data_IF_996341043318
#
_entry.id   IF_996341043318
#
_cell.length_a   1.000
_cell.length_b   1.000
_cell.length_c   1.000
_cell.angle_alpha   90.00
_cell.angle_beta   90.00
_cell.angle_gamma   90.00
#
_symmetry.space_group_name_H-M   'P 1'
#
loop_
_entity.id
_entity.type
_entity.pdbx_description
1 polymer ?
#
# COMPACT_ATOMS: atom_id res chain seq x y z
N UNK A 1 -11.22 -10.32 37.59
CA UNK A 1 -10.97 -10.36 36.77
C UNK A 1 -9.69 -11.54 35.85
N UNK A 2 -9.73 -12.41 35.57
CA UNK A 2 -8.46 -13.39 35.37
C UNK A 2 -8.32 -13.09 34.14
N UNK A 3 -6.53 -12.50 34.54
CA UNK A 3 -6.00 -11.52 33.90
C UNK A 3 -5.36 -13.38 33.56
N UNK A 4 -5.83 -13.66 32.10
CA UNK A 4 -4.69 -14.84 31.23
C UNK A 4 -3.52 -13.92 30.64
N UNK A 5 -2.54 -13.90 31.09
CA UNK A 5 -1.07 -13.52 30.79
C UNK A 5 -0.45 -14.32 29.38
N UNK A 6 -1.44 -15.41 28.79
CA UNK A 6 -0.85 -16.50 27.92
C UNK A 6 -1.14 -15.78 26.60
N UNK A 7 -0.32 -15.96 25.87
CA UNK A 7 -0.03 -15.05 24.46
C UNK A 7 -0.25 -15.96 23.78
N UNK A 8 -1.45 -16.38 22.94
CA UNK A 8 -1.86 -17.89 21.99
C UNK A 8 -2.43 -16.73 20.50
N UNK A 9 -1.09 -17.11 19.69
CA UNK A 9 -1.57 -16.91 18.18
C UNK A 9 -2.60 -17.50 17.80
N UNK A 10 -3.76 -16.78 17.03
CA UNK A 10 -4.60 -17.59 16.08
C UNK A 10 -4.59 -18.43 15.79
N UNK A 11 -3.14 -18.33 15.00
CA UNK A 11 -2.89 -19.40 13.87
C UNK A 11 -3.06 -21.31 14.28
N UNK A 12 -2.43 -21.24 16.02
CA UNK A 12 -2.93 -22.07 16.97
C UNK A 12 -4.09 -23.17 16.87
N UNK A 13 -4.94 -22.10 16.89
CA UNK A 13 -6.45 -23.32 16.96
C UNK A 13 -6.93 -22.88 15.88
N UNK A 14 -6.84 -22.44 14.20
CA UNK A 14 -7.23 -21.85 13.37
C UNK A 14 -7.04 -23.81 12.40
N UNK A 15 -5.50 -23.92 12.76
CA UNK A 15 -5.16 -25.41 12.28
C UNK A 15 -5.74 -26.10 12.99
N UNK A 16 -6.35 -26.69 13.93
CA UNK A 16 -7.20 -27.45 14.29
C UNK A 16 -8.30 -27.72 13.48
N UNK A 17 -8.58 -28.96 13.02
CA UNK A 17 -9.61 -29.20 12.13
C UNK A 17 -9.76 -28.87 10.83
N UNK A 18 -8.25 -28.10 10.41
CA UNK A 18 -8.31 -27.58 8.76
C UNK A 18 -8.27 -28.85 7.81
N UNK A 19 -9.06 -28.55 6.74
CA UNK A 19 -9.44 -29.47 6.23
C UNK A 19 -8.84 -29.31 4.94
N UNK A 20 -8.51 -29.85 3.45
CA UNK A 20 -8.11 -29.26 2.55
C UNK A 20 -8.73 -28.40 1.43
N UNK A 21 -10.55 -28.24 1.56
CA UNK A 21 -10.73 -27.24 1.05
C UNK A 21 -10.57 -25.82 1.85
N UNK A 22 -10.26 -26.03 2.83
CA UNK A 22 -10.12 -24.60 3.53
C UNK A 22 -8.51 -24.16 2.91
N UNK A 23 -7.53 -25.23 3.10
CA UNK A 23 -6.13 -24.86 2.41
C UNK A 23 -6.64 -24.23 0.95
N UNK A 24 -7.33 -24.83 -0.54
CA UNK A 24 -7.37 -24.46 -1.26
C UNK A 24 -8.20 -22.80 -1.12
N UNK A 25 -9.25 -22.18 -0.47
CA UNK A 25 -9.46 -21.49 -0.04
C UNK A 25 -8.93 -20.39 0.31
N UNK A 26 -8.11 -20.87 1.19
CA UNK A 26 -7.01 -19.63 2.01
C UNK A 26 -5.84 -19.24 0.65
N UNK A 27 -5.54 -20.28 0.05
CA UNK A 27 -4.51 -20.37 -1.13
C UNK A 27 -4.37 -19.22 -1.63
N UNK A 28 -5.75 -19.42 -2.24
CA UNK A 28 -6.48 -18.75 -3.40
C UNK A 28 -6.71 -17.20 -2.41
N UNK A 29 -7.05 -17.10 -1.61
CA UNK A 29 -7.06 -15.77 -1.19
C UNK A 29 -5.93 -15.12 -0.98
N UNK A 30 -5.05 -15.70 -0.81
CA UNK A 30 -3.41 -15.08 -0.27
C UNK A 30 -2.63 -14.77 -1.52
N UNK A 31 -3.07 -15.66 -2.68
CA UNK A 31 -2.56 -15.40 -3.90
C UNK A 31 -3.55 -14.14 -4.21
N UNK A 32 -5.06 -13.92 -4.38
CA UNK A 32 -5.29 -12.48 -4.59
C UNK A 32 -5.06 -11.47 -4.04
N UNK A 33 -4.80 -11.28 -2.93
CA UNK A 33 -4.41 -10.53 -1.78
C UNK A 33 -2.91 -10.20 -2.51
N UNK A 34 -2.11 -10.94 -2.05
CA UNK A 34 -0.92 -11.12 -2.74
C UNK A 34 -0.34 -10.06 -4.19
N UNK A 35 -1.33 -10.19 -4.98
CA UNK A 35 -1.31 -9.61 -5.97
C UNK A 35 -1.79 -8.12 -5.93
N UNK A 36 -2.49 -8.18 -5.28
CA UNK A 36 -3.59 -6.71 -4.89
C UNK A 36 -2.19 -5.82 -3.49
N UNK A 37 -1.32 -6.06 -3.34
CA UNK A 37 -0.77 -5.75 -2.32
C UNK A 37 0.38 -5.47 -2.82
N UNK A 38 0.72 -6.37 -3.80
CA UNK A 38 2.17 -6.08 -4.11
C UNK A 38 2.34 -4.61 -5.13
N UNK A 39 1.58 -4.23 -5.85
CA UNK A 39 1.78 -2.72 -6.34
C UNK A 39 1.04 -1.46 -5.35
N UNK A 40 0.60 -2.15 -4.26
CA UNK A 40 0.37 -0.42 -3.23
C UNK A 40 1.31 -0.94 -2.12
N UNK A 41 2.33 -1.88 -2.05
CA UNK A 41 3.59 -1.80 -1.09
C UNK A 41 4.63 -0.88 -1.66
N UNK A 42 4.88 -0.94 -3.36
CA UNK A 42 5.53 -0.43 -3.44
C UNK A 42 5.21 1.12 -3.65
N UNK A 43 3.58 1.43 -4.15
CA UNK A 43 4.05 2.84 -3.76
C UNK A 43 3.64 3.43 -2.86
N UNK A 44 3.46 2.96 -1.73
CA UNK A 44 3.80 3.31 -0.38
C UNK A 44 5.21 3.73 -0.19
N UNK A 45 5.84 2.66 -0.51
CA UNK A 45 7.45 2.76 -0.22
C UNK A 45 8.36 4.34 -1.11
N UNK A 46 7.47 4.31 -2.39
CA UNK A 46 7.61 5.62 -3.44
C UNK A 46 7.54 6.83 -2.50
N UNK A 47 5.57 6.80 -2.07
CA UNK A 47 4.90 8.14 -1.48
C UNK A 47 6.05 8.26 0.10
N UNK A 48 6.72 7.22 0.83
CA UNK A 48 7.67 7.96 1.80
C UNK A 48 8.66 7.98 1.33
N UNK A 49 9.61 8.20 0.63
CA UNK A 49 10.53 8.80 -0.14
C UNK A 49 11.54 7.74 -0.17
N UNK A 50 11.21 6.41 0.04
CA UNK A 50 12.11 5.10 -0.07
C UNK A 50 12.32 4.65 -1.71
N UNK A 51 12.92 3.31 -1.75
CA UNK A 51 12.64 2.77 -2.67
C UNK A 51 11.59 1.91 -2.91
N UNK A 52 10.93 1.41 -3.86
CA UNK A 52 10.36 0.24 -4.04
C UNK A 52 10.63 -1.12 -3.60
N UNK A 53 11.49 -1.72 -3.32
CA UNK A 53 11.77 -2.78 -2.82
C UNK A 53 11.32 -2.56 -1.06
N UNK A 54 11.47 -1.34 -0.45
CA UNK A 54 11.52 -1.18 1.06
C UNK A 54 10.07 -1.60 1.46
N UNK A 55 8.99 -1.26 0.78
CA UNK A 55 8.02 -1.13 0.69
C UNK A 55 7.77 -3.12 0.35
N UNK A 56 7.89 -3.67 -0.31
CA UNK A 56 8.02 -5.25 -0.86
C UNK A 56 8.61 -5.80 0.17
N UNK A 57 9.83 -5.95 0.86
CA UNK A 57 10.19 -6.43 2.09
C UNK A 57 9.88 -5.91 2.92
N UNK A 58 8.66 -4.84 3.40
CA UNK A 58 7.83 -4.54 4.58
C UNK A 58 6.80 -5.77 4.58
N UNK A 59 6.16 -5.63 3.49
CA UNK A 59 5.06 -6.58 3.16
C UNK A 59 5.20 -8.11 3.56
N UNK A 60 5.92 -8.57 2.30
CA UNK A 60 5.96 -9.44 2.99
C UNK A 60 6.50 -10.04 4.20
N UNK A 61 7.83 -9.15 5.43
CA UNK A 61 8.19 -9.81 6.08
C UNK A 61 6.97 -9.13 7.57
N UNK A 62 6.21 -7.83 7.70
CA UNK A 62 5.15 -7.64 8.22
C UNK A 62 4.21 -8.56 7.93
N UNK A 63 3.72 -9.07 6.97
CA UNK A 63 2.35 -9.98 6.19
C UNK A 63 2.72 -11.33 7.06
N UNK A 64 3.77 -11.59 7.26
CA UNK A 64 4.58 -13.26 7.73
C UNK A 64 4.08 -12.77 9.43
N UNK A 65 4.88 -11.94 9.49
CA UNK A 65 4.63 -12.31 10.94
C UNK A 65 3.33 -11.72 11.74
N UNK A 66 2.84 -10.90 10.95
CA UNK A 66 0.73 -10.41 11.60
C UNK A 66 0.18 -11.69 11.33
N UNK A 67 0.40 -12.83 10.44
CA UNK A 67 -0.47 -13.90 10.20
C UNK A 67 -0.03 -15.14 11.23
N UNK A 68 1.39 -14.71 11.83
CA UNK A 68 2.05 -15.87 12.17
C UNK A 68 1.51 -15.69 14.09
N UNK A 69 1.78 -14.33 14.12
CA UNK A 69 1.75 -13.85 15.60
C UNK A 69 0.38 -13.27 16.03
N UNK A 70 -0.54 -12.76 15.13
CA UNK A 70 -1.82 -12.12 15.76
C UNK A 70 -2.95 -12.65 15.84
N UNK A 71 -3.72 -11.76 16.46
CA UNK A 71 -5.12 -12.46 16.72
C UNK A 71 -6.04 -12.63 16.14
N UNK A 72 -6.16 -12.68 15.17
CA UNK A 72 -7.60 -12.49 13.60
C UNK A 72 -7.16 -13.26 12.60
N UNK A 73 -7.88 -13.73 11.89
CA UNK A 73 -7.60 -15.19 11.18
C UNK A 73 -7.31 -14.39 9.46
N UNK A 74 -8.42 -13.17 9.57
CA UNK A 74 -8.48 -12.47 8.19
C UNK A 74 -7.96 -11.29 8.02
N UNK A 75 -6.73 -10.73 9.12
CA UNK A 75 -6.04 -9.26 9.35
C UNK A 75 -4.64 -9.84 8.34
N UNK A 76 -4.25 -8.69 7.19
CA UNK A 76 -3.34 -8.66 6.31
C UNK A 76 -2.70 -7.64 6.83
N UNK A 77 -1.31 -7.79 7.35
CA UNK A 77 0.05 -7.13 7.59
C UNK A 77 0.70 -6.50 6.56
N UNK A 78 1.07 -5.38 6.30
CA UNK A 78 1.71 -4.95 5.50
C UNK A 78 1.88 -3.17 5.76
N UNK A 79 3.11 -2.39 4.62
CA UNK A 79 2.67 -0.57 4.90
C UNK A 79 1.59 0.19 4.87
N UNK A 80 1.46 1.10 5.49
CA UNK A 80 -0.06 1.41 5.99
C UNK A 80 0.04 2.92 5.39
N UNK A 81 -0.59 3.42 4.48
CA UNK A 81 -0.76 4.96 4.32
C UNK A 81 -1.00 5.89 5.39
N UNK A 82 -1.17 5.18 6.22
CA UNK A 82 -1.25 6.11 7.61
C UNK A 82 -0.34 6.94 7.85
N UNK A 83 1.25 6.08 7.56
CA UNK A 83 2.53 6.46 8.00
C UNK A 83 3.52 7.02 6.91
N UNK A 84 2.35 7.01 5.51
CA UNK A 84 3.63 7.55 4.88
C UNK A 84 4.13 9.52 5.00
N UNK A 85 3.25 10.21 5.34
CA UNK A 85 3.93 11.55 6.05
C UNK A 85 5.15 11.57 6.69
N UNK A 86 4.74 10.50 8.16
CA UNK A 86 5.59 10.84 9.35
C UNK A 86 6.89 10.12 8.68
N UNK A 87 6.82 8.72 7.98
CA UNK A 87 8.22 7.66 7.43
C UNK A 87 9.06 9.05 6.21
N UNK A 88 8.26 10.27 5.80
CA UNK A 88 8.74 10.63 4.65
C UNK A 88 9.35 11.60 5.57
N UNK A 89 8.95 12.57 6.43
CA UNK A 89 9.02 13.39 7.20
C UNK A 89 10.22 13.41 7.78
N UNK A 90 10.52 11.96 8.51
CA UNK A 90 11.73 11.48 9.22
C UNK A 90 12.80 11.00 8.03
N UNK A 91 12.46 10.87 6.90
CA UNK A 91 13.25 10.25 5.80
C UNK A 91 13.77 11.88 5.24
N UNK A 92 12.94 12.62 5.58
CA UNK A 92 13.46 14.04 4.77
C UNK A 92 14.79 14.77 5.66
N UNK A 93 14.34 14.44 6.70
CA UNK A 93 14.91 15.24 7.66
C UNK A 93 16.17 14.95 8.76
N UNK A 94 15.88 13.20 8.76
CA UNK A 94 16.78 12.76 9.43
C UNK A 94 17.37 11.24 8.54
N UNK A 95 17.17 11.07 7.44
CA UNK A 95 17.55 10.14 7.05
C UNK A 95 16.86 8.79 7.31
N UNK A 96 17.39 7.48 6.14
CA UNK A 96 16.85 6.24 6.50
C UNK A 96 17.63 5.62 7.75
N UNK A 97 18.59 5.75 7.90
CA UNK A 97 19.34 4.95 9.13
C UNK A 97 18.27 5.59 10.19
N UNK A 98 17.92 6.83 10.59
CA UNK A 98 17.38 7.36 11.91
C UNK A 98 15.68 6.98 11.93
N UNK A 99 15.42 6.55 10.15
CA UNK A 99 13.76 5.98 10.14
C UNK A 99 13.75 4.47 11.08
N UNK A 100 15.15 3.47 10.57
CA UNK A 100 15.20 2.52 10.68
C UNK A 100 15.07 1.74 12.59
N UNK A 101 16.01 3.30 13.28
CA UNK A 101 16.08 3.44 14.69
C UNK A 101 14.51 3.74 15.15
N UNK A 102 14.23 4.72 14.83
CA UNK A 102 12.78 5.14 15.17
C UNK A 102 11.21 4.28 15.21
N UNK A 103 11.72 3.25 13.63
CA UNK A 103 10.88 2.03 13.55
C UNK A 103 10.92 0.54 14.86
N UNK A 104 12.36 0.81 15.14
CA UNK A 104 12.77 -0.38 15.68
C UNK A 104 12.37 -0.12 17.45
N UNK A 105 11.91 1.54 18.03
CA UNK A 105 11.74 1.90 18.74
C UNK A 105 10.17 1.90 19.21
N UNK A 106 10.03 1.97 17.96
CA UNK A 106 8.39 1.96 18.35
C UNK A 106 7.74 1.02 17.97
N UNK A 107 8.58 0.07 17.49
CA UNK A 107 8.30 -1.79 17.66
C UNK A 107 8.02 -1.87 19.49
N UNK A 108 9.47 -1.71 20.01
CA UNK A 108 9.43 -2.09 21.87
C UNK A 108 8.59 -1.40 22.30
N UNK A 109 8.11 -0.34 21.99
CA UNK A 109 6.82 0.22 22.33
C UNK A 109 5.49 -0.24 22.44
N UNK A 110 5.45 -0.68 20.97
CA UNK A 110 4.06 -1.20 20.78
C UNK A 110 3.96 -2.72 21.53
N UNK A 111 5.07 -3.83 21.91
CA UNK A 111 5.48 -4.67 22.50
C UNK A 111 4.90 -4.17 24.24
N UNK A 112 5.59 -3.40 24.01
CA UNK A 112 5.47 -3.04 25.83
C UNK A 112 4.01 -2.60 26.39
N UNK A 113 3.56 -1.69 25.08
CA UNK A 113 2.06 -1.46 25.28
C UNK A 113 1.05 -2.49 25.16
N UNK A 114 1.56 -4.09 24.06
CA UNK A 114 1.07 -4.86 24.54
C UNK A 114 0.92 -5.36 25.63
N UNK A 115 2.37 -6.05 26.02
CA UNK A 115 1.98 -6.44 27.39
C UNK A 115 1.37 -6.17 28.36
N UNK A 116 1.52 -4.83 28.81
CA UNK A 116 0.71 -3.50 29.57
C UNK A 116 -0.83 -3.96 29.47
N UNK A 117 -1.34 -4.45 28.13
CA UNK A 117 -2.49 -4.42 27.74
C UNK A 117 -3.60 -2.95 27.13
N UNK A 118 -2.53 -2.28 27.41
CA UNK A 118 -2.91 -0.72 27.06
C UNK A 118 -3.68 -0.90 25.58
N UNK A 119 -3.49 -1.60 24.81
CA UNK A 119 -4.34 -1.59 23.74
C UNK A 119 -5.98 -1.87 23.87
N UNK A 120 -6.19 -1.59 25.19
CA UNK A 120 -8.25 -1.77 25.72
C UNK A 120 -7.56 0.14 25.53
N UNK A 121 -6.67 0.88 25.79
CA UNK A 121 -7.50 2.38 25.64
C UNK A 121 -7.68 3.03 24.48
N UNK A 122 -7.27 2.06 23.49
CA UNK A 122 -7.67 2.49 21.43
C UNK A 122 -8.82 2.57 21.63
N UNK A 123 -9.78 1.89 22.48
CA UNK A 123 -11.83 2.26 22.63
C UNK A 123 -12.07 3.45 23.09
N UNK A 124 -11.27 4.37 24.09
CA UNK A 124 -11.62 5.67 24.20
C UNK A 124 -11.47 6.77 23.36
N UNK A 125 -10.58 6.41 22.65
CA UNK A 125 -10.47 7.38 21.45
C UNK A 125 -11.67 7.90 20.41
N UNK A 126 -12.21 9.17 21.22
CA UNK A 126 -13.19 9.20 20.15
C UNK A 126 -13.15 9.78 18.92
N UNK A 127 -14.42 8.80 18.51
CA UNK A 127 -14.77 9.38 16.57
C UNK A 127 -14.36 10.04 16.07
N UNK A 128 -14.51 10.86 16.71
CA UNK A 128 -14.36 12.54 15.77
C UNK A 128 -12.83 12.69 15.68
N UNK A 129 -12.33 12.03 16.33
CA UNK A 129 -10.36 12.50 16.56
C UNK A 129 -10.24 11.10 15.10
N UNK A 130 -10.74 10.14 15.17
CA UNK A 130 -10.49 9.18 13.69
C UNK A 130 -11.14 9.57 12.56
N UNK A 131 -11.75 10.23 12.31
CA UNK A 131 -12.53 10.74 11.47
C UNK A 131 -11.39 11.78 10.69
N UNK A 132 -11.20 12.60 12.03
CA UNK A 132 -10.39 13.76 11.75
C UNK A 132 -8.61 13.63 11.01
N UNK A 133 -8.60 12.57 11.98
CA UNK A 133 -6.99 11.90 11.46
C UNK A 133 -7.05 11.12 10.00
N UNK A 134 -8.00 10.41 9.80
CA UNK A 134 -8.58 9.61 8.54
C UNK A 134 -8.11 10.70 7.57
N UNK A 135 -9.13 11.64 7.61
CA UNK A 135 -9.34 12.70 6.53
C UNK A 135 -8.34 13.40 6.35
N UNK A 136 -7.31 14.02 6.82
CA UNK A 136 -6.33 14.52 7.15
C UNK A 136 -5.27 13.49 5.85
N UNK A 137 -4.98 12.54 7.12
CA UNK A 137 -4.14 11.53 6.17
C UNK A 137 -4.61 11.28 4.36
N UNK A 138 -5.90 11.34 3.73
CA UNK A 138 -6.34 11.34 2.75
C UNK A 138 -5.89 12.68 2.22
N UNK A 139 -6.45 13.72 2.62
CA UNK A 139 -5.88 15.04 2.20
C UNK A 139 -4.08 15.00 1.56
N UNK A 140 -3.46 14.53 2.87
CA UNK A 140 -1.83 14.28 2.53
C UNK A 140 -1.94 13.46 1.51
N UNK A 141 -1.98 12.29 1.25
CA UNK A 141 -1.79 10.83 0.33
C UNK A 141 -2.03 11.57 -1.18
N UNK A 142 -3.28 12.53 -1.13
CA UNK A 142 -4.17 13.13 -2.37
C UNK A 142 -3.03 13.97 -2.72
N UNK A 143 -2.37 14.96 -1.94
CA UNK A 143 -1.62 15.98 -2.29
C UNK A 143 -0.29 15.04 -2.59
N UNK A 144 0.10 14.35 -2.05
CA UNK A 144 1.62 13.73 -2.46
C UNK A 144 1.24 12.87 -3.60
N UNK A 145 0.54 12.73 -4.00
CA UNK A 145 0.39 12.18 -5.45
C UNK A 145 0.46 12.92 -6.98
N UNK A 146 -0.32 13.95 -6.24
CA UNK A 146 -0.51 15.46 -7.83
C UNK A 146 0.51 15.41 -8.18
N UNK A 147 2.18 15.33 -7.71
CA UNK A 147 3.21 15.80 -8.31
C UNK A 147 3.35 14.41 -9.39
N UNK A 148 3.40 13.01 -9.19
CA UNK A 148 3.57 11.70 -10.20
C UNK A 148 2.15 11.84 -11.18
N UNK A 149 0.78 12.51 -10.92
CA UNK A 149 -0.26 12.77 -11.75
C UNK A 149 -0.09 13.31 -12.78
N UNK A 150 0.60 14.59 -12.42
CA UNK A 150 1.16 15.51 -13.23
C UNK A 150 2.18 15.72 -14.23
N UNK A 151 3.07 14.51 -13.48
CA UNK A 151 4.30 14.28 -13.95
C UNK A 151 5.61 15.37 -13.86
N UNK A 152 5.25 16.01 -12.94
CA UNK A 152 5.90 17.36 -12.81
C UNK A 152 7.37 16.89 -12.43
N UNK A 153 8.51 17.88 -12.86
CA UNK A 153 9.60 17.63 -12.19
C UNK A 153 10.44 18.32 -11.73
N UNK A 154 10.78 17.35 -10.14
CA UNK A 154 10.65 18.22 -8.59
C UNK A 154 11.93 17.00 -8.34
N UNK A 155 13.26 17.85 -8.06
CA UNK A 155 14.03 16.97 -7.22
C UNK A 155 13.32 15.89 -6.46
N UNK A 156 13.34 17.11 -5.24
CA UNK A 156 12.55 16.91 -3.35
C UNK A 156 11.32 17.62 -3.44
N UNK A 157 10.62 16.59 -2.79
CA UNK A 157 9.14 17.54 -2.16
C UNK A 157 9.60 17.36 -0.63
N UNK A 158 9.46 18.70 0.14
CA UNK A 158 9.27 18.75 1.27
C UNK A 158 8.18 18.44 1.89
N UNK A 159 8.97 17.68 3.36
CA UNK A 159 7.27 16.80 4.41
C UNK A 159 6.45 17.80 4.76
N UNK A 160 6.29 19.04 4.88
CA UNK A 160 5.00 19.95 5.27
C UNK A 160 3.94 20.38 4.02
N UNK A 161 2.75 20.42 4.52
CA UNK A 161 1.57 20.06 3.72
C UNK A 161 1.40 21.93 2.93
N UNK A 162 2.22 22.97 3.75
CA UNK A 162 1.90 24.44 2.74
C UNK A 162 2.92 24.33 2.12
N UNK A 163 4.51 23.66 2.20
CA UNK A 163 5.59 23.65 1.43
C UNK A 163 5.40 22.84 0.07
N UNK A 164 4.41 21.85 -0.06
CA UNK A 164 4.27 20.64 -0.85
C UNK A 164 3.07 21.67 -1.55
N UNK A 165 1.95 22.41 -1.07
CA UNK A 165 1.46 23.35 -2.22
C UNK A 165 2.28 24.31 -2.76
N UNK A 166 2.82 24.77 -2.28
CA UNK A 166 3.67 25.79 -2.83
C UNK A 166 4.85 25.30 -3.87
N UNK A 167 5.51 23.71 -3.43
CA UNK A 167 6.60 23.53 -4.47
C UNK A 167 5.86 23.35 -6.19
N UNK A 168 4.47 22.77 -5.91
CA UNK A 168 3.37 22.14 -7.01
C UNK A 168 3.20 23.42 -7.36
N UNK A 169 2.63 24.65 -6.80
CA UNK A 169 2.34 25.87 -7.57
C UNK A 169 3.83 26.89 -8.70
N UNK A 170 4.83 26.34 -7.49
CA UNK A 170 5.88 26.59 -8.59
C UNK A 170 6.45 25.54 -9.74
N UNK A 171 6.07 24.88 -9.91
CA UNK A 171 6.87 23.67 -11.00
C UNK A 171 5.03 23.35 -12.42
N UNK A 172 4.72 23.87 -11.89
CA UNK A 172 3.26 23.47 -12.19
C UNK A 172 3.12 23.80 -13.76
N UNK A 173 3.99 24.43 -14.55
CA UNK A 173 4.55 24.73 -16.03
C UNK A 173 4.97 23.27 -16.41
N UNK A 174 5.80 22.56 -15.57
CA UNK A 174 6.36 21.24 -16.22
C UNK A 174 5.25 19.93 -15.86
N UNK A 175 4.58 19.93 -16.13
CA UNK A 175 3.09 19.37 -16.68
C UNK A 175 3.63 18.60 -18.06
N UNK A 176 3.33 17.03 -17.59
CA UNK A 176 3.84 16.21 -18.58
C UNK A 176 2.20 15.64 -19.58
N UNK A 177 1.51 15.91 -20.34
CA UNK A 177 0.37 15.65 -20.85
C UNK A 177 -0.03 14.19 -20.70
N UNK A 178 1.25 13.40 -21.01
CA UNK A 178 1.28 12.17 -21.16
C UNK A 178 0.96 11.34 -19.58
N UNK A 179 1.33 11.82 -18.50
CA UNK A 179 1.37 11.08 -17.31
C UNK A 179 0.12 11.77 -17.23
N UNK A 180 -0.67 12.86 -16.97
CA UNK A 180 -1.48 13.38 -16.37
C UNK A 180 -2.50 12.28 -17.61
N UNK A 181 -3.25 11.81 -18.92
CA UNK A 181 -3.63 11.40 -19.29
C UNK A 181 -3.73 10.11 -19.21
N UNK A 182 -2.36 9.16 -18.42
CA UNK A 182 -2.44 7.83 -18.21
C UNK A 182 -2.99 8.15 -16.52
N UNK A 183 -2.45 9.02 -15.83
CA UNK A 183 -3.55 9.11 -14.41
C UNK A 183 -5.18 9.04 -14.89
N UNK A 184 -5.28 10.06 -15.60
CA UNK A 184 -7.14 9.90 -15.53
C UNK A 184 -7.73 8.81 -16.25
N UNK A 185 -6.80 8.07 -17.50
CA UNK A 185 -6.98 7.01 -17.71
C UNK A 185 -7.29 6.10 -16.50
N UNK A 186 -6.03 5.67 -15.46
CA UNK A 186 -6.53 5.21 -14.25
C UNK A 186 -7.13 5.17 -13.45
N UNK A 187 -7.94 6.43 -13.21
CA UNK A 187 -8.76 6.69 -12.42
C UNK A 187 -10.08 5.90 -12.93
N UNK A 188 -9.98 6.35 -14.04
CA UNK A 188 -11.46 6.12 -14.92
C UNK A 188 -11.58 4.30 -15.12
N UNK A 189 -10.52 3.63 -15.78
CA UNK A 189 -10.36 2.05 -15.23
C UNK A 189 -10.74 1.38 -14.37
N UNK A 190 -9.87 2.47 -12.75
CA UNK A 190 -10.83 1.82 -11.32
C UNK A 190 -11.75 2.02 -11.16
N UNK A 191 -12.57 3.36 -12.02
CA UNK A 191 -13.97 3.16 -11.63
C UNK A 191 -15.05 2.37 -12.28
N UNK A 192 -14.91 2.69 -13.79
CA UNK A 192 -15.58 1.70 -14.95
C UNK A 192 -15.03 0.07 -14.71
N UNK A 193 -14.11 -0.43 -14.32
CA UNK A 193 -14.14 -2.09 -14.21
C UNK A 193 -15.08 -2.56 -13.55
N UNK A 194 -15.26 -2.02 -12.11
CA UNK A 194 -16.02 -2.99 -10.70
C UNK A 194 -17.40 -2.74 -12.12
N UNK A 195 -17.59 -1.75 -12.21
CA UNK A 195 -18.88 -1.38 -13.13
C UNK A 195 -19.30 -1.74 -14.25
N UNK A 196 -18.28 -2.19 -15.01
CA UNK A 196 -18.49 -3.33 -16.18
C UNK A 196 -18.95 -4.46 -15.89
N UNK A 197 -18.33 -4.75 -15.07
CA UNK A 197 -18.54 -6.27 -14.17
C UNK A 197 -19.69 -6.48 -12.98
N UNK A 198 -20.31 -5.32 -12.33
CA UNK A 198 -21.05 -5.60 -11.99
C UNK A 198 -22.57 -6.55 -12.64
N UNK A 199 -23.20 -7.29 -11.67
CA UNK A 199 -24.21 -8.02 -11.78
C UNK A 199 -25.31 -7.33 -12.36
N UNK A 200 -25.50 -7.72 -13.67
CA UNK A 200 -26.37 -6.56 -14.75
C UNK A 200 -26.00 -5.46 -15.87
N UNK A 201 -24.59 -5.40 -15.92
CA UNK A 201 -23.88 -4.33 -16.52
C UNK A 201 -24.23 -4.86 -18.39
N UNK A 202 -24.67 -4.32 -19.40
CA UNK A 202 -24.64 -4.84 -20.40
C UNK A 202 -23.26 -5.96 -21.45
N UNK A 203 -22.25 -5.38 -20.75
CA UNK A 203 -21.05 -6.48 -21.06
C UNK A 203 -21.31 -8.07 -20.55
N UNK A 204 -21.89 -8.20 -19.39
CA UNK A 204 -22.57 -9.76 -19.16
C UNK A 204 -23.75 -10.52 -19.83
N UNK A 205 -24.32 -9.74 -19.92
CA UNK A 205 -25.35 -9.65 -21.10
C UNK A 205 -25.43 -9.97 -22.56
N UNK A 206 -24.44 -9.42 -22.85
CA UNK A 206 -24.14 -9.90 -24.61
C UNK A 206 -23.12 -10.62 -24.62
N UNK A 207 -22.43 -11.08 -23.31
CA UNK A 207 -21.33 -12.37 -23.46
C UNK A 207 -21.51 -13.00 -22.63
N UNK A 208 -22.89 -13.92 -22.89
CA UNK A 208 -22.93 -14.84 -21.80
C UNK A 208 -21.84 -16.36 -21.66
N UNK A 209 -20.01 -15.99 -21.67
CA UNK A 209 -19.42 -17.00 -21.28
C UNK A 209 -18.87 -17.14 -19.94
N UNK A 210 -18.85 -18.40 -19.76
CA UNK A 210 -17.66 -18.34 -18.26
C UNK A 210 -16.89 -17.99 -18.25
N UNK A 211 -16.04 -17.77 -19.65
CA UNK A 211 -14.25 -16.92 -19.20
C UNK A 211 -14.76 -15.33 -18.73
N UNK A 212 -15.93 -15.10 -19.02
CA UNK A 212 -16.35 -13.22 -19.03
C UNK A 212 -16.28 -13.34 -17.32
N UNK A 213 -16.76 -14.39 -16.76
CA UNK A 213 -16.87 -14.14 -14.92
C UNK A 213 -15.90 -14.35 -14.69
N UNK A 214 -14.76 -15.27 -15.17
CA UNK A 214 -13.12 -15.04 -14.41
C UNK A 214 -12.31 -14.51 -14.57
N UNK A 215 -13.23 -13.45 -15.74
CA UNK A 215 -12.21 -12.65 -15.96
C UNK A 215 -12.39 -11.40 -14.97
N UNK A 216 -13.81 -10.98 -14.54
CA UNK A 216 -14.20 -9.90 -13.65
C UNK A 216 -14.10 -10.13 -12.13
N UNK A 217 -13.24 -11.19 -11.87
CA UNK A 217 -12.72 -11.17 -10.56
C UNK A 217 -11.18 -10.48 -10.37
N UNK A 218 -10.82 -10.02 -11.28
CA UNK A 218 -9.44 -9.81 -11.63
C UNK A 218 -9.56 -8.37 -10.79
N UNK A 219 -8.97 -8.19 -9.89
CA UNK A 219 -8.79 -6.83 -9.44
C UNK A 219 -8.81 -5.46 -10.01
N UNK A 220 -9.13 -4.88 -10.01
CA UNK A 220 -9.15 -3.16 -10.87
C UNK A 220 -7.81 -2.66 -11.23
N UNK A 221 -6.87 -2.68 -9.42
CA UNK A 221 -5.97 -1.86 -9.65
C UNK A 221 -4.61 -2.93 -10.55
N UNK A 222 -4.96 -4.15 -10.54
CA UNK A 222 -3.95 -5.30 -11.02
C UNK A 222 -4.29 -4.44 -12.55
N UNK A 223 -5.35 -4.71 -12.95
CA UNK A 223 -5.60 -4.23 -14.97
C UNK A 223 -4.81 -3.02 -15.16
N UNK A 224 -5.28 -2.13 -14.39
CA UNK A 224 -4.60 -0.37 -14.71
C UNK A 224 -3.32 -0.69 -14.43
N UNK A 225 -2.66 -1.51 -13.73
CA UNK A 225 -1.12 -1.56 -13.67
C UNK A 225 -0.82 -2.08 -14.87
N UNK A 226 -1.17 -3.41 -14.97
CA UNK A 226 -1.28 -4.06 -16.16
C UNK A 226 -1.06 -3.56 -17.71
N UNK A 227 -2.42 -2.88 -17.55
CA UNK A 227 -2.65 -2.49 -19.18
C UNK A 227 -2.02 -0.87 -19.38
N UNK A 228 -1.84 0.10 -18.61
CA UNK A 228 -1.22 1.08 -18.31
C UNK A 228 0.19 1.30 -18.68
N UNK A 229 0.71 -0.24 -18.00
CA UNK A 229 2.30 -0.31 -18.40
C UNK A 229 2.44 -0.41 -19.79
N UNK A 230 1.61 -1.58 -20.04
CA UNK A 230 1.52 -1.94 -21.47
C UNK A 230 1.62 -1.17 -22.69
N UNK A 231 0.63 -0.11 -22.64
CA UNK A 231 0.44 1.14 -23.37
C UNK A 231 1.64 1.74 -23.34
N UNK A 232 1.91 2.39 -22.05
CA UNK A 232 2.98 3.46 -21.82
C UNK A 232 4.20 2.60 -22.49
N UNK A 233 4.61 1.51 -22.83
CA UNK A 233 5.71 0.83 -22.97
C UNK A 233 5.28 0.69 -24.59
N UNK A 234 4.46 0.31 -25.10
CA UNK A 234 4.00 -0.10 -26.20
C UNK A 234 3.99 1.47 -27.61
N UNK A 235 3.65 1.99 -26.70
CA UNK A 235 3.65 3.44 -27.39
C UNK A 235 5.11 4.50 -26.73
N UNK A 236 5.76 4.07 -26.23
CA UNK A 236 7.34 4.66 -25.46
C UNK A 236 6.76 6.37 -25.09
N UNK A 237 6.02 6.44 -24.37
CA UNK A 237 5.20 7.62 -23.75
C UNK A 237 6.52 8.10 -22.77
N UNK A 238 6.83 9.44 -22.93
CA UNK A 238 7.95 10.23 -22.63
C UNK A 238 7.27 10.05 -20.90
N UNK A 239 7.48 9.03 -20.00
CA UNK A 239 6.91 9.10 -18.76
C UNK A 239 7.41 8.27 -17.75
N UNK A 240 7.56 9.01 -16.58
CA UNK A 240 8.84 7.98 -15.77
C UNK A 240 8.18 6.49 -15.29
N UNK A 241 9.25 5.58 -15.28
CA UNK A 241 8.85 4.31 -14.97
C UNK A 241 9.81 3.72 -13.52
N UNK A 242 9.14 3.05 -12.78
CA UNK A 242 10.10 2.62 -11.98
C UNK A 242 11.63 1.90 -12.31
N UNK A 243 11.91 1.53 -13.14
CA UNK A 243 12.88 1.10 -14.13
C UNK A 243 13.55 2.29 -14.47
N UNK A 244 13.11 3.79 -14.54
CA UNK A 244 13.90 4.68 -15.05
C UNK A 244 14.05 5.67 -14.03
N UNK A 245 13.51 5.92 -13.28
CA UNK A 245 13.34 6.25 -11.64
C UNK A 245 14.18 5.73 -10.71
N UNK A 246 14.41 4.58 -10.26
CA UNK A 246 14.60 3.79 -9.55
C UNK A 246 15.93 2.32 -9.89
N UNK A 247 15.98 2.39 -10.95
CA UNK A 247 16.86 1.51 -12.10
C UNK A 247 16.75 0.04 -11.75
N UNK A 248 14.96 -0.06 -11.51
CA UNK A 248 14.57 -1.17 -11.45
C UNK A 248 14.34 -1.51 -10.07
N UNK A 249 14.01 -2.91 -10.02
CA UNK A 249 13.96 -3.35 -8.49
C UNK A 249 14.64 -4.71 -8.47
N UNK A 250 15.75 -5.01 -7.06
CA UNK A 250 16.56 -5.41 -7.21
C UNK A 250 15.74 -7.28 -6.92
N UNK A 251 17.06 -7.95 -7.35
CA UNK A 251 16.34 -9.37 -7.43
C UNK A 251 16.65 -10.04 -6.31
N UNK A 252 18.10 -9.36 -5.31
CA UNK A 252 18.22 -9.93 -4.29
C UNK A 252 17.59 -9.92 -3.03
N UNK A 253 18.22 -10.16 -1.77
CA UNK A 253 17.61 -10.26 -0.25
C UNK A 253 18.32 -9.36 -0.46
N UNK A 254 17.58 -8.48 1.26
CA UNK A 254 17.82 -7.38 1.63
C UNK A 254 19.15 -7.41 2.48
N UNK A 255 20.35 -6.78 2.02
CA UNK A 255 21.49 -7.12 3.36
C UNK A 255 21.04 -6.40 4.78
N UNK A 256 21.34 -7.67 5.66
CA UNK A 256 21.34 -7.21 6.88
C UNK A 256 22.11 -5.80 7.21
N UNK A 257 21.90 -4.69 7.47
CA UNK A 257 23.15 -3.47 7.62
C UNK A 257 22.03 -3.15 9.17
N UNK A 258 23.19 -2.76 10.28
CA UNK A 258 22.54 -2.20 11.16
C UNK A 258 23.21 -0.87 11.29
N UNK A 259 21.77 0.10 11.68
CA UNK A 259 21.68 1.60 10.78
C UNK A 259 22.88 2.31 12.21
N UNK A 260 23.96 2.59 11.14
CA UNK A 260 24.87 3.47 12.04
C UNK A 260 24.32 4.88 12.05
#
# INVERSE_FOLDING_TARGET
MQFSTAFRPRLIDSLRGYTKSRWLADVGAGVTVGIVALPLAMAFAIASGLKPEAGLWTAIIAGFLISALGGTNAQIGGPAGAFIVIVYGIVERYGVANLLISTACAGVILVLLGLFRLGTLVRFVPVSIVIGFTNGIAVLIALSQVKDWLGLSVDRMPGNFFSQVNTLAQHIDTVNPYAFALGLACVALLFLWPRLFLQGSPVIRLMEGHKVRRFARVPAPVVALVVLSLLAWGFSFPVETIGSRFGGIPQGLPVFELPA
#
